data_IF_382816085068
#
_entry.id   IF_382816085068
#
_cell.length_a   1.000
_cell.length_b   1.000
_cell.length_c   1.000
_cell.angle_alpha   90.00
_cell.angle_beta   90.00
_cell.angle_gamma   90.00
#
_symmetry.space_group_name_H-M   'P 1'
#
loop_
_entity.id
_entity.type
_entity.pdbx_description
1 polymer ?
#
# COMPACT_ATOMS: atom_id res chain seq x y z
N UNK A 1 4.62 0.96 -20.94
CA UNK A 1 4.05 2.40 -20.44
C UNK A 1 2.50 2.63 -20.11
N UNK A 2 1.78 2.71 -19.25
CA UNK A 2 0.40 2.67 -19.34
C UNK A 2 0.05 3.93 -19.45
N UNK A 3 0.82 4.81 -20.20
CA UNK A 3 -0.32 6.05 -20.55
C UNK A 3 -0.59 6.58 -19.69
N UNK A 4 -0.32 6.90 -18.59
CA UNK A 4 -0.64 7.44 -17.42
C UNK A 4 -0.21 9.46 -16.93
N UNK A 5 -0.99 10.07 -17.25
CA UNK A 5 -0.80 11.52 -17.34
C UNK A 5 -0.07 12.09 -15.52
N UNK A 6 -1.08 11.49 -14.70
CA UNK A 6 -0.79 11.61 -13.29
C UNK A 6 -0.67 10.47 -12.27
N UNK A 7 0.53 10.48 -11.80
CA UNK A 7 0.42 9.12 -10.86
C UNK A 7 0.85 9.59 -9.67
N UNK A 8 0.21 9.39 -8.48
CA UNK A 8 0.40 9.58 -7.09
C UNK A 8 1.02 8.45 -6.47
N UNK A 9 1.99 7.99 -4.89
CA UNK A 9 1.61 7.27 -4.42
C UNK A 9 1.98 8.00 -3.05
N UNK A 10 1.96 7.39 -1.99
CA UNK A 10 2.01 7.54 -0.55
C UNK A 10 3.06 6.77 0.23
N UNK A 11 3.54 7.44 0.73
CA UNK A 11 5.38 6.78 1.61
C UNK A 11 4.74 5.53 2.67
N UNK A 12 3.61 5.45 2.88
CA UNK A 12 3.14 4.54 4.20
C UNK A 12 2.44 3.13 3.35
N UNK A 13 2.47 3.17 2.61
CA UNK A 13 2.22 1.82 1.67
C UNK A 13 3.38 0.70 0.63
N UNK A 14 2.92 0.56 -0.65
CA UNK A 14 4.28 -0.01 -1.10
C UNK A 14 5.72 0.38 -0.94
N UNK A 15 5.95 1.58 -0.41
CA UNK A 15 7.43 1.96 -0.26
C UNK A 15 7.33 1.54 1.19
N UNK A 16 7.01 1.17 1.81
CA UNK A 16 7.10 0.60 3.18
C UNK A 16 7.86 1.93 4.26
N UNK A 17 7.32 3.17 3.94
CA UNK A 17 7.62 4.24 4.80
C UNK A 17 6.55 4.67 5.87
N UNK A 18 7.11 5.59 7.20
CA UNK A 18 6.15 5.97 7.54
C UNK A 18 4.96 7.49 6.96
N UNK A 19 3.69 7.03 6.85
CA UNK A 19 2.86 8.72 6.86
C UNK A 19 3.40 10.18 6.94
N UNK A 20 3.35 10.65 6.10
CA UNK A 20 3.60 12.11 5.99
C UNK A 20 4.32 12.60 4.32
N UNK A 21 4.59 11.94 3.82
CA UNK A 21 4.63 12.19 2.41
C UNK A 21 4.11 11.48 1.27
N UNK A 22 3.94 12.29 0.15
CA UNK A 22 2.94 11.29 -1.15
C UNK A 22 4.28 12.40 -2.34
N UNK A 23 4.50 10.97 -2.95
CA UNK A 23 5.42 11.14 -4.56
C UNK A 23 4.31 11.61 -5.81
N UNK A 24 4.15 12.69 -6.35
CA UNK A 24 3.48 12.83 -7.45
C UNK A 24 4.16 12.87 -8.72
N UNK A 25 4.24 12.49 -9.62
CA UNK A 25 4.73 12.32 -11.26
C UNK A 25 3.57 13.13 -12.32
N UNK A 26 4.16 13.86 -12.78
CA UNK A 26 3.37 14.46 -14.17
C UNK A 26 3.75 13.98 -15.99
N UNK A 27 3.52 13.85 -16.52
CA UNK A 27 3.29 14.02 -17.64
C UNK A 27 3.87 15.52 -18.37
N UNK A 28 4.59 15.93 -19.39
CA UNK A 28 4.84 17.26 -19.90
C UNK A 28 2.78 17.47 -20.19
N UNK A 29 2.24 16.51 -21.02
CA UNK A 29 0.71 17.16 -21.28
C UNK A 29 -0.19 17.27 -20.17
N UNK A 30 0.26 16.53 -18.97
CA UNK A 30 -0.56 17.06 -17.28
C UNK A 30 -0.02 18.30 -17.00
N UNK A 31 1.14 18.77 -17.45
CA UNK A 31 2.39 20.17 -16.92
C UNK A 31 1.29 20.92 -17.31
N UNK A 32 1.77 20.93 -19.22
CA UNK A 32 0.85 22.14 -19.67
C UNK A 32 -0.58 22.42 -19.51
N UNK A 33 -1.63 21.41 -19.28
CA UNK A 33 -2.86 21.47 -19.05
C UNK A 33 -3.09 22.60 -17.39
N UNK A 34 -2.45 22.45 -16.92
CA UNK A 34 -2.23 22.96 -15.43
C UNK A 34 -2.49 24.72 -15.78
N UNK A 35 -1.62 24.83 -17.14
CA UNK A 35 -1.79 26.56 -17.50
C UNK A 35 -3.13 27.19 -17.45
N UNK A 36 -4.23 26.55 -18.00
CA UNK A 36 -5.50 26.70 -18.25
C UNK A 36 -6.31 26.42 -16.87
N UNK A 37 -6.15 25.73 -15.99
CA UNK A 37 -6.23 25.52 -14.57
C UNK A 37 -6.78 26.81 -13.91
N UNK A 38 -8.03 27.50 -13.18
CA UNK A 38 -8.07 28.52 -12.46
C UNK A 38 -7.72 27.74 -11.27
N UNK A 39 -7.44 28.71 -10.13
CA UNK A 39 -7.67 28.11 -9.12
C UNK A 39 -6.81 27.09 -8.39
N UNK A 40 -5.64 26.98 -8.59
CA UNK A 40 -4.93 25.98 -8.28
C UNK A 40 -4.90 25.24 -6.93
N UNK A 41 -5.23 26.95 -5.86
CA UNK A 41 -4.82 27.10 -5.02
C UNK A 41 -3.42 27.30 -4.58
N UNK A 42 -2.64 27.41 -2.89
CA UNK A 42 -1.28 27.49 -3.13
C UNK A 42 -0.31 26.17 -3.09
N UNK A 43 -1.18 25.17 -1.67
CA UNK A 43 -0.40 24.04 -1.41
C UNK A 43 -0.19 22.90 -2.29
N UNK A 44 -1.11 22.86 -3.22
CA UNK A 44 -1.50 21.39 -4.31
C UNK A 44 -1.38 22.26 -5.45
N UNK A 45 -0.92 23.43 -5.11
CA UNK A 45 -0.01 23.74 -6.93
C UNK A 45 1.11 23.19 -7.70
N UNK A 46 1.26 21.65 -8.05
CA UNK A 46 1.76 21.49 -9.09
C UNK A 46 2.42 22.06 -9.68
N UNK A 47 2.13 22.87 -10.44
CA UNK A 47 3.31 23.67 -11.18
C UNK A 47 3.66 24.50 -10.66
N UNK A 48 3.20 25.52 -9.53
CA UNK A 48 4.38 26.46 -8.80
C UNK A 48 5.51 24.96 -8.24
N UNK A 49 5.10 24.13 -7.64
CA UNK A 49 6.19 22.91 -6.98
C UNK A 49 7.24 22.82 -8.37
N UNK A 50 6.54 22.19 -9.72
CA UNK A 50 7.97 21.75 -10.12
C UNK A 50 8.82 22.96 -10.85
N UNK A 51 7.78 24.09 -11.06
CA UNK A 51 8.63 25.74 -11.79
C UNK A 51 9.75 26.18 -10.30
N UNK A 52 9.44 25.71 -8.90
CA UNK A 52 10.03 26.25 -7.98
C UNK A 52 11.71 24.97 -7.82
N UNK A 53 11.15 24.00 -8.36
CA UNK A 53 12.12 23.07 -8.05
C UNK A 53 13.19 23.04 -9.33
N UNK A 54 12.88 23.37 -10.13
CA UNK A 54 13.27 23.64 -11.61
C UNK A 54 14.25 24.77 -11.68
N UNK A 55 13.59 25.88 -11.00
CA UNK A 55 14.57 27.48 -10.76
C UNK A 55 15.35 27.52 -9.76
N UNK A 56 15.31 26.63 -8.84
CA UNK A 56 16.12 26.76 -7.51
C UNK A 56 16.90 25.79 -6.97
N UNK A 57 17.45 25.43 -7.75
CA UNK A 57 18.75 23.59 -7.36
C UNK A 57 17.43 23.08 -6.38
N UNK A 58 16.49 22.42 -6.98
CA UNK A 58 15.46 21.20 -6.28
C UNK A 58 15.21 21.74 -4.86
N UNK A 59 14.93 23.24 -4.73
CA UNK A 59 13.83 24.03 -3.73
C UNK A 59 12.63 23.13 -3.80
N UNK A 60 11.43 23.44 -3.11
CA UNK A 60 10.44 23.08 -2.74
C UNK A 60 9.90 24.88 -2.32
N UNK A 61 8.61 25.09 -2.74
CA UNK A 61 7.33 26.01 -2.03
C UNK A 61 7.07 25.89 -0.76
N UNK A 62 7.27 24.90 -0.33
CA UNK A 62 7.01 25.00 1.15
C UNK A 62 7.99 23.69 2.07
N UNK A 63 8.33 23.61 3.41
CA UNK A 63 9.23 23.28 4.34
C UNK A 63 8.94 21.32 3.70
N UNK A 64 9.78 20.60 3.21
CA UNK A 64 9.29 19.30 2.91
C UNK A 64 9.86 18.44 4.13
N UNK A 65 9.00 17.38 4.41
CA UNK A 65 9.49 16.38 5.58
C UNK A 65 10.61 15.66 5.01
N UNK A 66 11.90 16.39 5.28
CA UNK A 66 13.53 15.91 4.95
C UNK A 66 13.54 14.72 5.72
N UNK A 67 13.25 14.17 6.81
CA UNK A 67 13.47 12.78 7.47
C UNK A 67 12.61 12.14 6.64
N UNK A 68 11.73 11.91 6.28
CA UNK A 68 11.15 11.29 5.06
C UNK A 68 11.64 10.76 3.78
N UNK A 69 12.18 11.82 3.72
CA UNK A 69 13.34 11.88 2.13
C UNK A 69 14.65 10.82 2.35
N UNK A 70 15.11 11.22 3.47
CA UNK A 70 16.48 10.50 3.82
C UNK A 70 15.82 9.32 4.08
N UNK A 71 14.78 8.82 4.47
CA UNK A 71 14.37 7.40 4.58
C UNK A 71 14.07 7.17 3.59
N UNK A 72 13.66 7.59 2.77
CA UNK A 72 13.23 7.47 1.42
C UNK A 72 14.53 7.09 0.00
N UNK A 73 15.04 7.70 -0.11
CA UNK A 73 16.64 7.47 -0.30
C UNK A 73 16.76 6.14 -0.18
N UNK A 74 17.33 5.66 0.87
CA UNK A 74 17.41 4.30 1.80
C UNK A 74 16.58 3.21 0.95
N UNK A 75 15.11 3.46 1.38
CA UNK A 75 14.53 2.70 0.79
C UNK A 75 14.15 2.41 -0.73
N UNK A 76 14.81 3.41 -1.54
CA UNK A 76 14.87 3.53 -3.07
C UNK A 76 16.10 2.29 -3.83
N UNK A 77 17.05 2.37 -2.66
CA UNK A 77 18.54 2.00 -2.86
C UNK A 77 18.35 0.33 -2.63
N UNK A 78 17.60 0.12 -1.57
CA UNK A 78 16.87 -1.31 -1.06
C UNK A 78 16.06 -1.94 -2.47
N UNK A 79 15.03 -1.19 -2.51
CA UNK A 79 14.49 -1.32 -3.74
C UNK A 79 15.24 -2.03 -5.11
N UNK A 80 15.89 -1.10 -5.31
CA UNK A 80 16.94 -1.32 -6.69
C UNK A 80 18.02 -2.32 -5.87
N UNK A 81 18.52 -2.49 -5.00
CA UNK A 81 19.24 -4.12 -4.81
C UNK A 81 18.08 -4.86 -5.18
N UNK A 82 17.38 -5.19 -4.44
CA UNK A 82 15.96 -6.18 -4.66
C UNK A 82 15.85 -6.80 -6.00
N UNK A 83 15.95 -5.51 -6.81
CA UNK A 83 14.62 -5.48 -8.13
C UNK A 83 14.03 -5.50 -8.30
N UNK A 84 13.34 -4.20 -8.82
CA UNK A 84 11.62 -4.04 -9.30
C UNK A 84 11.24 -5.20 -9.51
N UNK A 85 11.50 -6.38 -10.68
CA UNK A 85 10.96 -7.34 -11.20
C UNK A 85 10.65 -8.85 -9.90
N UNK A 86 11.98 -8.93 -8.98
CA UNK A 86 11.93 -9.73 -7.70
C UNK A 86 10.71 -9.13 -6.69
N UNK A 87 10.84 -7.54 -6.65
CA UNK A 87 10.03 -7.11 -5.58
C UNK A 87 8.41 -7.61 -6.64
N UNK A 88 8.37 -7.24 -7.75
CA UNK A 88 6.79 -7.89 -8.14
C UNK A 88 6.30 -9.35 -7.94
N UNK A 89 7.88 -10.21 -8.35
CA UNK A 89 7.43 -11.30 -8.26
C UNK A 89 7.32 -11.86 -6.89
N UNK A 90 8.03 -11.69 -5.79
CA UNK A 90 7.63 -11.45 -4.46
C UNK A 90 6.24 -11.46 -3.55
N UNK A 91 5.57 -9.92 -4.31
CA UNK A 91 4.28 -9.85 -3.87
C UNK A 91 3.68 -10.49 -4.34
N UNK A 92 3.41 -10.98 -5.66
CA UNK A 92 2.62 -12.01 -6.11
C UNK A 92 2.71 -12.97 -5.92
N UNK A 93 3.36 -14.17 -5.56
CA UNK A 93 3.91 -15.18 -4.87
C UNK A 93 3.20 -15.25 -3.46
N UNK A 94 3.65 -14.02 -2.61
CA UNK A 94 2.49 -13.47 -1.21
C UNK A 94 1.12 -13.75 -1.21
N UNK A 95 0.71 -13.00 -2.43
CA UNK A 95 -0.61 -12.71 -3.11
C UNK A 95 -1.34 -14.10 -2.75
N UNK A 96 -1.03 -14.67 -3.64
CA UNK A 96 -1.24 -16.34 -4.48
C UNK A 96 -1.61 -17.20 -3.05
N UNK A 97 -0.44 -16.93 -2.30
CA UNK A 97 -0.07 -17.52 -0.53
C UNK A 97 -1.56 -17.49 -0.08
N UNK A 98 -1.82 -16.18 -0.14
CA UNK A 98 -2.80 -15.48 0.58
C UNK A 98 -4.24 -15.98 0.33
N UNK A 99 -4.11 -16.00 -0.43
CA UNK A 99 -5.49 -15.94 -1.65
C UNK A 99 -6.14 -17.62 -1.39
N UNK A 100 -5.11 -18.27 -1.84
CA UNK A 100 -5.12 -20.09 -1.14
C UNK A 100 -5.64 -20.25 -0.05
N UNK A 101 -4.66 -19.48 0.85
CA UNK A 101 -5.25 -20.02 2.05
C UNK A 101 -6.42 -19.17 2.00
N UNK A 102 -7.09 -18.33 2.00
CA UNK A 102 -8.69 -17.55 2.29
C UNK A 102 -9.08 -18.29 1.09
N UNK A 103 -8.90 -19.14 0.25
CA UNK A 103 -10.50 -19.79 -0.16
C UNK A 103 -10.23 -20.98 0.41
N UNK A 104 -9.38 -21.71 1.29
CA UNK A 104 -9.22 -23.06 1.94
C UNK A 104 -10.17 -22.48 3.07
N UNK A 105 -9.96 -21.76 3.90
CA UNK A 105 -10.69 -21.24 5.31
C UNK A 105 -11.54 -20.52 5.05
N UNK A 106 -12.23 -19.57 4.01
CA UNK A 106 -13.07 -18.41 4.00
C UNK A 106 -13.73 -18.56 2.76
N UNK A 107 -13.21 -16.91 1.99
CA UNK A 107 -13.36 -16.37 0.72
C UNK A 107 -12.73 -15.20 0.29
N UNK A 108 -11.74 -15.06 -0.77
CA UNK A 108 -11.66 -13.97 -1.34
C UNK A 108 -12.87 -13.47 -1.71
N UNK A 109 -12.84 -12.00 -1.35
CA UNK A 109 -14.05 -11.14 -1.45
C UNK A 109 -14.65 -10.37 -3.23
N UNK A 110 -13.08 -9.96 -3.50
CA UNK A 110 -13.16 -9.18 -4.78
C UNK A 110 -13.07 -10.11 -6.05
N UNK A 111 -13.57 -9.42 -7.03
CA UNK A 111 -13.78 -9.80 -8.65
C UNK A 111 -12.24 -10.88 -8.49
N UNK A 112 -11.93 -11.85 -8.94
CA UNK A 112 -11.18 -12.80 -9.26
C UNK A 112 -10.24 -11.74 -10.36
N UNK A 113 -10.84 -11.59 -11.48
CA UNK A 113 -10.34 -10.81 -12.72
C UNK A 113 -9.78 -9.58 -12.47
N UNK A 114 -9.51 -9.28 -11.37
CA UNK A 114 -9.33 -7.69 -10.95
C UNK A 114 -9.02 -7.64 -9.10
N UNK A 115 -7.97 -8.35 -8.77
CA UNK A 115 -7.32 -9.03 -7.50
C UNK A 115 -6.25 -8.03 -7.46
N UNK A 116 -6.12 -7.38 -6.29
CA UNK A 116 -4.59 -6.28 -6.39
C UNK A 116 -3.48 -7.54 -5.99
N UNK A 117 -2.19 -7.17 -6.14
CA UNK A 117 -1.03 -7.97 -6.07
C UNK A 117 -0.72 -7.33 -4.21
N UNK A 118 -0.91 -6.10 -3.88
CA UNK A 118 -0.42 -5.89 -2.39
C UNK A 118 -1.84 -5.93 -1.35
N UNK A 119 -2.41 -6.38 -1.30
CA UNK A 119 -3.27 -6.94 -0.32
C UNK A 119 -5.18 -7.56 -0.76
N UNK A 120 -5.07 -8.51 -0.08
CA UNK A 120 -5.89 -9.19 -0.24
C UNK A 120 -7.36 -9.45 0.93
N UNK A 121 -8.74 -8.95 0.32
CA UNK A 121 -10.14 -8.53 1.08
C UNK A 121 -10.49 -9.94 1.05
N UNK A 122 -10.88 -10.71 2.40
CA UNK A 122 -11.32 -11.82 2.75
C UNK A 122 -12.46 -11.53 3.39
N UNK A 123 -13.95 -12.39 3.09
CA UNK A 123 -15.16 -12.59 3.47
C UNK A 123 -14.95 -13.10 4.74
N UNK A 124 -15.95 -12.74 5.39
CA UNK A 124 -15.90 -12.97 6.60
C UNK A 124 -16.69 -14.35 6.80
N UNK A 125 -17.04 -15.11 5.83
CA UNK A 125 -17.82 -16.69 5.79
C UNK A 125 -18.39 -17.14 7.24
N UNK A 126 -17.79 -17.33 7.61
CA UNK A 126 -17.83 -17.69 9.00
C UNK A 126 -17.96 -17.36 10.86
N UNK A 127 -18.44 -15.99 10.39
CA UNK A 127 -19.26 -14.78 11.42
C UNK A 127 -17.89 -14.59 12.21
N UNK A 128 -16.93 -14.52 12.35
CA UNK A 128 -15.99 -15.00 13.30
C UNK A 128 -16.12 -12.79 13.87
N UNK A 129 -15.30 -12.94 15.04
CA UNK A 129 -15.46 -11.99 15.69
C UNK A 129 -13.66 -11.36 15.78
N UNK A 130 -13.84 -10.56 14.43
CA UNK A 130 -12.71 -9.71 13.89
C UNK A 130 -12.12 -9.16 14.57
N UNK A 131 -12.56 -8.35 15.89
CA UNK A 131 -11.92 -7.30 17.24
C UNK A 131 -11.42 -8.57 17.42
N UNK A 132 -12.12 -9.44 18.36
CA UNK A 132 -11.12 -10.53 19.26
C UNK A 132 -10.38 -11.26 18.68
N UNK A 133 -10.31 -11.58 17.41
CA UNK A 133 -9.19 -11.80 16.70
C UNK A 133 -7.92 -11.66 16.67
N UNK A 134 -7.96 -9.67 16.26
CA UNK A 134 -7.31 -8.74 16.26
C UNK A 134 -6.77 -8.52 17.58
N UNK A 135 -7.25 -8.42 18.66
CA UNK A 135 -6.56 -8.27 20.36
C UNK A 135 -5.84 -9.27 20.10
N UNK A 136 -6.02 -10.61 20.05
CA UNK A 136 -5.26 -11.93 20.16
C UNK A 136 -3.74 -11.37 19.19
N UNK A 137 -4.21 -11.07 18.12
CA UNK A 137 -2.76 -11.27 17.03
C UNK A 137 -1.98 -10.04 17.59
N UNK A 138 -2.56 -8.86 17.75
CA UNK A 138 -1.78 -7.57 18.32
C UNK A 138 -0.61 -8.23 19.74
N UNK A 139 -1.44 -8.99 20.61
CA UNK A 139 -0.78 -9.83 21.57
C UNK A 139 0.69 -10.26 21.21
N UNK A 140 0.64 -11.18 19.85
CA UNK A 140 1.67 -11.98 19.61
C UNK A 140 2.25 -11.04 18.27
N UNK A 141 2.23 -9.95 18.19
CA UNK A 141 2.86 -8.53 17.59
C UNK A 141 2.56 -8.96 16.26
N UNK A 142 0.94 -8.92 16.01
CA UNK A 142 0.86 -8.91 14.62
C UNK A 142 -0.98 -8.11 14.69
N UNK A 143 -1.09 -7.67 13.63
CA UNK A 143 -2.58 -7.12 13.04
C UNK A 143 -2.73 -7.55 11.47
N UNK A 144 -4.30 -7.61 11.33
CA UNK A 144 -5.35 -7.36 10.29
C UNK A 144 -6.08 -6.35 10.07
N UNK A 145 -6.23 -5.59 9.00
CA UNK A 145 -7.07 -4.53 8.87
C UNK A 145 -9.27 -4.97 9.17
N UNK A 146 -9.49 -4.53 9.82
CA UNK A 146 -11.10 -4.77 9.38
C UNK A 146 -11.64 -4.49 8.12
N UNK A 147 -12.58 -4.68 7.74
CA UNK A 147 -13.26 -3.93 6.46
C UNK A 147 -13.47 -2.47 6.87
N UNK A 148 -14.09 -1.86 5.83
CA UNK A 148 -14.41 0.15 5.77
C UNK A 148 -15.94 0.04 5.58
N UNK A 149 -16.36 1.03 6.40
CA UNK A 149 -18.32 1.43 6.26
C UNK A 149 -19.19 0.07 6.28
N UNK A 150 -20.09 -0.17 5.31
CA UNK A 150 -20.28 -1.54 4.91
C UNK A 150 -20.12 -2.68 5.01
N UNK A 151 -19.14 -2.77 4.69
CA UNK A 151 -18.25 -3.85 4.83
C UNK A 151 -17.37 -4.37 6.33
N UNK A 152 -17.41 -3.80 7.35
CA UNK A 152 -16.62 -3.87 8.27
C UNK A 152 -17.59 -4.48 9.21
N UNK A 153 -17.01 -5.67 9.71
CA UNK A 153 -17.04 -7.13 10.47
C UNK A 153 -17.42 -8.14 9.15
N UNK A 154 -18.03 -7.45 8.03
CA UNK A 154 -18.24 -8.31 6.82
C UNK A 154 -17.13 -8.82 6.00
N UNK A 155 -16.00 -8.05 6.42
CA UNK A 155 -14.69 -8.59 5.40
C UNK A 155 -13.43 -8.23 6.53
N UNK A 156 -12.56 -9.15 6.36
CA UNK A 156 -10.94 -8.54 6.71
C UNK A 156 -10.00 -8.16 5.94
N UNK A 157 -8.58 -7.56 5.96
CA UNK A 157 -8.14 -7.78 4.86
C UNK A 157 -6.37 -8.20 5.43
N UNK A 158 -5.54 -8.72 4.56
CA UNK A 158 -4.49 -9.06 4.70
C UNK A 158 -3.43 -8.47 3.89
N UNK A 159 -2.59 -7.61 4.46
CA UNK A 159 -1.57 -6.61 3.56
C UNK A 159 -0.76 -7.71 3.03
N UNK A 160 0.16 -7.91 2.00
CA UNK A 160 1.25 -8.41 1.78
C UNK A 160 2.02 -7.66 0.92
N UNK A 161 2.58 -5.83 1.04
CA UNK A 161 3.06 -5.32 0.82
C UNK A 161 4.35 -4.74 1.10
N UNK A 162 4.90 -4.10 0.40
CA UNK A 162 6.32 -3.00 1.25
C UNK A 162 7.61 -4.06 1.54
N UNK A 163 7.72 -4.34 2.82
CA UNK A 163 8.67 -5.26 3.29
C UNK A 163 8.65 -6.38 3.25
N UNK A 164 6.69 -6.86 3.60
CA UNK A 164 6.84 -7.89 4.08
C UNK A 164 7.61 -9.43 3.08
N UNK A 165 7.61 -10.38 4.06
CA UNK A 165 8.32 -11.67 3.80
C UNK A 165 7.54 -12.61 3.40
N UNK A 166 7.61 -13.53 2.79
CA UNK A 166 6.58 -15.38 2.30
C UNK A 166 6.37 -15.88 3.98
N UNK A 167 7.44 -15.53 4.88
CA UNK A 167 7.64 -16.17 6.41
C UNK A 167 6.43 -15.16 6.93
N UNK A 168 6.26 -13.91 6.61
CA UNK A 168 5.14 -13.29 7.67
C UNK A 168 3.30 -13.44 7.24
N UNK A 169 3.49 -14.29 5.91
CA UNK A 169 2.33 -14.47 5.79
C UNK A 169 1.94 -16.07 6.07
N UNK A 170 2.93 -16.72 6.33
CA UNK A 170 2.95 -17.86 7.23
C UNK A 170 2.41 -17.67 8.13
N UNK A 171 3.52 -17.14 9.29
CA UNK A 171 3.03 -16.49 10.51
C UNK A 171 1.74 -16.13 11.00
N UNK A 172 1.27 -15.14 9.77
CA UNK A 172 -0.29 -14.53 10.94
C UNK A 172 -0.94 -15.57 10.10
N UNK A 173 -1.50 -16.34 9.04
CA UNK A 173 -2.27 -17.45 8.31
C UNK A 173 -2.27 -18.68 9.68
N UNK A 174 -0.91 -19.05 9.90
CA UNK A 174 -0.92 -20.02 10.51
C UNK A 174 -1.32 -20.09 11.86
N UNK A 175 -1.22 -18.20 12.89
CA UNK A 175 -2.05 -17.62 13.26
C UNK A 175 -3.46 -17.56 14.28
N UNK A 176 -4.24 -17.13 12.52
CA UNK A 176 -5.65 -16.80 12.57
C UNK A 176 -5.68 -18.40 12.64
N UNK A 177 -5.14 -19.18 11.94
CA UNK A 177 -5.85 -20.85 12.43
C UNK A 177 -5.39 -21.37 13.73
N UNK A 178 -4.58 -21.45 14.48
CA UNK A 178 -4.64 -21.67 15.83
C UNK A 178 -5.43 -20.95 16.88
N UNK A 179 -5.67 -19.38 16.38
CA UNK A 179 -6.36 -18.37 17.69
C UNK A 179 -7.81 -19.26 17.58
N UNK A 180 -8.25 -19.23 16.12
CA UNK A 180 -9.55 -19.90 15.45
C UNK A 180 -9.59 -21.44 15.37
N UNK A 181 -9.40 -22.50 15.61
CA UNK A 181 -8.92 -23.33 15.49
C UNK A 181 -9.51 -24.00 14.52
N UNK A 182 -9.19 -23.37 13.39
CA UNK A 182 -9.65 -23.97 12.02
C UNK A 182 -9.23 -25.20 11.74
N UNK A 183 -10.33 -26.28 11.05
CA UNK A 183 -9.84 -27.18 10.52
C UNK A 183 -10.03 -27.73 8.86
#
# INVERSE_FOLDING_TARGET
KLGVDVLVTSTQKALALPPGMAVCTLSQKAYERTASVPNRGCYFDLRSIYDTIQKKDYQYTNTPCVSIMYAMDLQLQRIMQEGVENRFARHEAMAEFVRSWADEYFSVFANRDHLSRTLTVISNTRDIDIAALNNVLIERGMQLGNGYGDLKNKTFRIAHMGELTMDDMRSITSNIVDILKLK
#
